data_IF_813592249468
#
_entry.id   IF_813592249468
#
_cell.length_a   1.000
_cell.length_b   1.000
_cell.length_c   1.000
_cell.angle_alpha   90.00
_cell.angle_beta   90.00
_cell.angle_gamma   90.00
#
_symmetry.space_group_name_H-M   'P 1'
#
loop_
_entity.id
_entity.type
_entity.pdbx_description
1 polymer ?
#
# COMPACT_ATOMS: atom_id res chain seq x y z
N UNK A 1 28.20 -21.55 0.32
CA UNK A 1 27.15 -20.89 1.45
C UNK A 1 26.15 -20.46 0.57
N UNK A 2 24.68 -20.47 0.95
CA UNK A 2 23.34 -20.45 1.30
C UNK A 2 23.45 -18.71 1.53
N UNK A 3 23.46 -18.01 1.06
CA UNK A 3 23.21 -16.72 1.02
C UNK A 3 22.05 -16.50 1.78
N UNK A 4 22.14 -16.49 3.92
CA UNK A 4 20.64 -15.82 4.77
C UNK A 4 20.09 -14.73 4.12
N UNK A 5 19.23 -14.96 2.80
CA UNK A 5 18.44 -14.21 2.98
C UNK A 5 18.04 -13.38 3.78
N UNK A 6 18.08 -12.01 3.90
CA UNK A 6 17.71 -11.02 5.13
C UNK A 6 16.34 -11.00 5.95
N UNK A 7 15.88 -12.04 6.17
CA UNK A 7 14.58 -12.44 7.04
C UNK A 7 13.72 -11.18 7.80
N UNK A 8 15.13 -11.14 8.69
CA UNK A 8 15.18 -10.26 9.56
C UNK A 8 14.71 -8.67 9.07
N UNK A 9 15.52 -8.42 7.83
CA UNK A 9 15.21 -6.88 7.51
C UNK A 9 13.93 -6.68 6.62
N UNK A 10 13.64 -8.04 6.09
CA UNK A 10 12.29 -8.02 5.41
C UNK A 10 11.06 -7.94 6.56
N UNK A 11 11.40 -8.65 7.74
CA UNK A 11 10.10 -8.95 8.94
C UNK A 11 9.86 -7.33 9.39
N UNK A 12 10.99 -6.30 9.87
CA UNK A 12 11.13 -5.29 10.27
C UNK A 12 10.59 -3.92 9.50
N UNK A 13 11.04 -4.44 8.20
CA UNK A 13 10.42 -2.95 7.23
C UNK A 13 9.18 -3.58 6.76
N UNK A 14 8.61 -4.67 6.93
CA UNK A 14 6.91 -5.11 6.68
C UNK A 14 5.94 -4.78 8.02
N UNK A 15 7.14 -4.75 8.95
CA UNK A 15 6.32 -4.33 10.53
C UNK A 15 6.07 -2.70 10.90
N UNK A 16 7.44 -2.22 9.88
CA UNK A 16 7.34 -0.75 10.19
C UNK A 16 6.24 -0.07 9.13
N UNK A 17 6.46 -0.50 7.99
CA UNK A 17 5.35 -0.24 7.23
C UNK A 17 3.63 -0.22 7.42
N UNK A 18 3.42 -1.54 8.15
CA UNK A 18 2.08 -1.98 8.55
C UNK A 18 1.79 -0.55 9.97
N UNK A 19 2.68 -0.78 10.63
CA UNK A 19 2.32 0.35 11.72
C UNK A 19 2.41 1.23 11.54
N UNK A 20 3.19 2.38 10.48
CA UNK A 20 2.95 3.62 9.79
C UNK A 20 1.74 3.71 8.98
N UNK A 21 1.15 2.77 8.15
CA UNK A 21 0.15 2.35 7.38
C UNK A 21 -1.15 2.73 8.32
N UNK A 22 -1.19 1.90 9.88
CA UNK A 22 -1.92 2.13 10.72
C UNK A 22 -2.23 3.26 11.47
N UNK A 23 -0.81 3.81 11.89
CA UNK A 23 -1.03 5.51 12.52
C UNK A 23 -1.13 6.76 11.59
N UNK A 24 -1.19 6.09 10.26
CA UNK A 24 -1.68 6.99 8.90
C UNK A 24 -3.38 7.10 9.47
N UNK A 25 -3.56 5.98 9.02
CA UNK A 25 -5.36 5.46 8.77
C UNK A 25 -5.84 6.56 10.35
N UNK A 26 -4.81 6.06 11.96
CA UNK A 26 -5.85 6.32 12.91
C UNK A 26 -6.18 8.23 12.87
N UNK A 27 -4.74 8.21 12.43
CA UNK A 27 -4.73 10.33 12.29
C UNK A 27 -5.92 10.40 11.68
N UNK A 28 -6.16 9.98 10.24
CA UNK A 28 -7.18 10.39 9.29
C UNK A 28 -8.45 10.29 10.27
N UNK A 29 -8.75 9.38 11.00
CA UNK A 29 -9.58 8.51 11.58
C UNK A 29 -10.15 9.94 13.01
N UNK A 30 -9.46 10.32 13.50
CA UNK A 30 -9.16 10.93 14.64
C UNK A 30 -9.88 12.39 14.04
N UNK A 31 -9.64 12.71 12.90
CA UNK A 31 -10.10 14.31 12.44
C UNK A 31 -11.14 13.71 11.11
N UNK A 32 -11.51 12.66 10.98
CA UNK A 32 -12.41 12.47 9.78
C UNK A 32 -13.48 13.22 9.88
N UNK A 33 -14.36 13.12 11.11
CA UNK A 33 -15.38 13.89 11.03
C UNK A 33 -15.70 14.98 11.08
N UNK A 34 -14.30 15.79 11.91
CA UNK A 34 -13.93 17.00 11.95
C UNK A 34 -13.85 18.16 10.49
N UNK A 35 -12.95 17.24 9.62
CA UNK A 35 -12.21 17.29 8.19
C UNK A 35 -13.97 17.33 7.07
N UNK A 36 -14.81 16.52 7.30
CA UNK A 36 -15.89 16.74 7.08
C UNK A 36 -16.86 18.00 6.95
N UNK A 37 -17.06 18.37 8.09
CA UNK A 37 -17.58 19.78 8.16
C UNK A 37 -16.73 20.75 7.87
N UNK A 38 -15.56 20.92 8.04
CA UNK A 38 -14.74 22.00 7.62
C UNK A 38 -14.50 22.14 5.81
N UNK A 39 -14.02 20.64 5.38
CA UNK A 39 -14.04 20.60 4.22
C UNK A 39 -12.76 21.11 4.02
N UNK A 40 -12.60 21.96 2.19
CA UNK A 40 -11.81 22.15 2.05
C UNK A 40 -10.30 21.41 2.19
N UNK A 41 -8.82 21.95 2.10
CA UNK A 41 -7.79 21.11 2.41
C UNK A 41 -7.55 20.47 3.38
N UNK A 42 -7.98 20.86 4.52
CA UNK A 42 -8.04 19.86 5.52
C UNK A 42 -8.64 18.27 5.32
N UNK A 43 -10.33 18.22 4.54
CA UNK A 43 -10.73 17.38 4.06
C UNK A 43 -9.76 16.53 2.97
N UNK A 44 -9.18 17.39 2.06
CA UNK A 44 -8.44 16.38 0.79
C UNK A 44 -7.22 15.66 1.44
N UNK A 45 -6.40 16.55 2.39
CA UNK A 45 -5.52 15.59 3.09
C UNK A 45 -5.85 14.45 3.85
N UNK A 46 -6.91 14.59 4.56
CA UNK A 46 -7.52 13.48 5.47
C UNK A 46 -7.77 12.21 4.11
N UNK A 47 -7.60 12.78 2.91
CA UNK A 47 -8.03 11.53 1.90
C UNK A 47 -6.55 11.30 1.31
N UNK A 48 -5.54 11.99 1.58
CA UNK A 48 -4.02 11.90 1.00
C UNK A 48 -3.71 10.92 2.08
N UNK A 49 -3.82 11.24 3.17
CA UNK A 49 -3.45 10.07 4.58
C UNK A 49 -4.36 8.39 4.50
N UNK A 50 -5.52 8.70 3.61
CA UNK A 50 -6.30 7.61 3.77
C UNK A 50 -5.64 6.28 2.61
N UNK A 51 -5.46 7.28 1.37
CA UNK A 51 -4.95 6.59 0.17
C UNK A 51 -3.30 5.53 0.57
N UNK A 52 -2.92 6.83 1.68
CA UNK A 52 -1.26 6.34 1.88
C UNK A 52 -1.30 5.44 2.74
N UNK A 53 -1.90 4.89 3.51
CA UNK A 53 -2.62 4.16 4.56
C UNK A 53 -2.62 2.62 3.98
N UNK A 54 -4.11 2.68 2.29
CA UNK A 54 -4.17 1.67 1.92
C UNK A 54 -3.59 1.32 1.21
N UNK A 55 -2.60 1.72 0.49
CA UNK A 55 -1.56 1.66 -0.42
C UNK A 55 -0.41 0.60 0.73
N UNK A 56 -0.12 1.13 1.46
CA UNK A 56 1.02 0.61 3.05
C UNK A 56 0.37 -0.68 3.00
N UNK A 57 -0.72 -1.18 3.22
CA UNK A 57 -1.71 -2.33 3.74
C UNK A 57 -1.83 -3.33 2.93
N UNK A 58 -2.12 -2.72 1.70
CA UNK A 58 -1.79 -3.60 0.66
C UNK A 58 -0.68 -4.30 0.48
N UNK A 59 0.53 -2.93 0.07
CA UNK A 59 1.97 -3.71 -0.01
C UNK A 59 2.12 -4.72 0.91
N UNK A 60 1.92 -4.48 2.47
CA UNK A 60 1.84 -5.55 3.64
C UNK A 60 1.43 -6.82 3.36
N UNK A 61 -0.42 -6.62 2.45
CA UNK A 61 -0.67 -8.33 1.96
C UNK A 61 -0.60 -8.98 0.97
N UNK A 62 0.06 -7.89 0.10
CA UNK A 62 0.73 -8.72 -0.97
C UNK A 62 1.96 -8.97 -0.77
N UNK A 63 2.87 -8.74 0.15
CA UNK A 63 4.41 -9.64 0.65
C UNK A 63 3.60 -10.82 1.25
N UNK A 64 3.04 -10.49 2.40
CA UNK A 64 2.52 -11.38 2.94
C UNK A 64 1.41 -12.94 2.49
N UNK A 65 0.74 -12.27 1.87
CA UNK A 65 -0.11 -13.05 0.62
C UNK A 65 0.39 -13.97 -0.53
N UNK A 66 1.53 -13.37 -0.98
CA UNK A 66 2.32 -14.18 -2.30
C UNK A 66 3.30 -15.24 -1.37
N UNK A 67 4.12 -14.69 -0.29
CA UNK A 67 4.59 -15.66 0.24
C UNK A 67 4.11 -16.72 0.79
N UNK A 68 2.85 -16.48 1.25
CA UNK A 68 2.00 -17.78 1.57
C UNK A 68 1.57 -18.79 1.04
N UNK A 69 0.98 -17.77 -0.48
CA UNK A 69 0.83 -18.99 -1.33
C UNK A 69 2.22 -19.62 -2.12
N UNK A 70 3.26 -18.92 -1.74
CA UNK A 70 4.74 -19.63 -2.45
C UNK A 70 5.19 -20.73 -1.53
N UNK A 71 5.09 -20.74 -0.06
CA UNK A 71 5.59 -21.49 0.62
C UNK A 71 4.81 -22.11 0.86
N UNK A 72 3.34 -22.07 1.25
CA UNK A 72 2.52 -23.27 2.10
C UNK A 72 2.16 -23.87 0.84
N UNK A 73 1.28 -23.56 -0.11
CA UNK A 73 0.84 -24.16 -1.36
C UNK A 73 -0.32 -24.91 -1.13
N UNK A 74 -1.34 -24.19 -0.46
CA UNK A 74 -2.31 -24.76 0.36
C UNK A 74 -3.25 -26.02 -0.82
N UNK A 75 -3.98 -26.79 -0.12
CA UNK A 75 -4.73 -27.06 -0.54
C UNK A 75 -5.54 -27.13 -2.17
N UNK A 76 -6.53 -25.44 -1.63
CA UNK A 76 -7.54 -25.26 -3.00
C UNK A 76 -6.60 -24.02 -3.76
N UNK A 77 -5.51 -24.35 -3.85
CA UNK A 77 -4.62 -24.09 -5.07
C UNK A 77 -4.26 -25.03 -5.82
N UNK A 78 -4.18 -26.20 -4.64
CA UNK A 78 -3.67 -27.16 -5.33
C UNK A 78 -5.17 -27.70 -6.25
N UNK A 79 -5.99 -27.91 -6.09
CA UNK A 79 -7.70 -27.92 -6.93
C UNK A 79 -7.61 -26.92 -7.40
N UNK A 80 -7.38 -25.67 -7.31
CA UNK A 80 -7.76 -25.05 -8.64
C UNK A 80 -6.44 -25.45 -10.11
N UNK A 81 -5.55 -25.51 -9.52
CA UNK A 81 -4.32 -25.43 -11.26
C UNK A 81 -4.85 -26.90 -11.97
N UNK A 82 -5.47 -27.71 -11.25
CA UNK A 82 -5.77 -29.29 -11.68
C UNK A 82 -4.31 -29.96 -11.36
N UNK A 83 -4.78 -31.27 -10.64
CA UNK A 83 -3.91 -32.14 -10.15
C UNK A 83 -2.98 -33.22 -11.10
N UNK A 84 -3.10 -32.85 -12.34
CA UNK A 84 -2.23 -33.81 -13.55
C UNK A 84 -0.76 -33.31 -13.88
N UNK A 85 -0.85 -31.59 -13.42
CA UNK A 85 0.44 -31.60 -13.72
C UNK A 85 1.30 -30.92 -12.69
N UNK A 86 2.84 -30.80 -12.62
CA UNK A 86 3.38 -31.07 -11.23
C UNK A 86 3.79 -29.15 -11.06
N UNK A 87 3.15 -29.04 -9.85
CA UNK A 87 2.90 -27.64 -9.49
C UNK A 87 3.87 -27.25 -8.98
N UNK A 88 4.84 -27.78 -8.11
CA UNK A 88 5.73 -27.07 -7.90
C UNK A 88 6.64 -26.24 -8.87
N UNK A 89 6.86 -26.58 -10.25
CA UNK A 89 7.83 -26.12 -11.26
C UNK A 89 7.03 -24.46 -11.67
N UNK A 90 5.69 -24.85 -11.49
CA UNK A 90 4.85 -23.47 -11.63
C UNK A 90 4.49 -21.95 -11.07
N UNK A 91 4.70 -22.14 -9.86
CA UNK A 91 4.47 -21.48 -9.00
C UNK A 91 6.12 -20.60 -8.68
N UNK A 92 6.64 -20.45 -9.73
CA UNK A 92 8.84 -19.94 -9.72
C UNK A 92 8.90 -18.33 -9.36
N UNK A 93 9.64 -18.50 -9.06
CA UNK A 93 10.04 -16.62 -8.47
C UNK A 93 9.62 -15.99 -9.73
N UNK A 94 9.26 -16.17 -11.02
CA UNK A 94 8.59 -15.62 -12.08
C UNK A 94 7.14 -15.09 -11.78
N UNK A 95 6.40 -15.96 -10.92
CA UNK A 95 4.99 -15.83 -10.47
C UNK A 95 5.15 -14.36 -9.07
N UNK A 96 6.44 -14.85 -8.33
CA UNK A 96 6.00 -14.05 -7.73
C UNK A 96 6.75 -12.34 -7.72
N UNK A 97 7.75 -12.33 -9.05
CA UNK A 97 7.75 -11.15 -9.42
C UNK A 97 6.95 -10.49 -10.45
N UNK A 98 5.96 -11.57 -10.96
CA UNK A 98 4.98 -10.74 -11.55
C UNK A 98 3.78 -10.24 -10.63
N UNK A 99 3.48 -11.17 -9.66
CA UNK A 99 2.50 -10.83 -8.51
C UNK A 99 3.04 -9.13 -7.74
N UNK A 100 3.87 -8.96 -7.32
CA UNK A 100 4.11 -8.20 -6.55
C UNK A 100 4.11 -7.05 -7.46
N UNK A 101 5.13 -7.24 -8.83
CA UNK A 101 5.20 -6.19 -10.03
C UNK A 101 3.64 -5.81 -10.16
N UNK A 102 2.50 -6.38 -10.46
CA UNK A 102 1.01 -6.24 -10.46
C UNK A 102 0.90 -5.39 -9.50
N UNK A 103 0.79 -5.78 -8.58
CA UNK A 103 0.47 -4.96 -7.30
C UNK A 103 1.04 -3.60 -6.92
N UNK A 104 2.34 -3.49 -7.70
CA UNK A 104 3.05 -2.81 -7.62
C UNK A 104 2.42 -1.40 -7.96
N UNK A 105 2.42 -1.68 -9.46
CA UNK A 105 1.75 -1.11 -10.54
C UNK A 105 0.54 -0.26 -10.84
N UNK A 106 -0.43 -0.79 -9.99
CA UNK A 106 -1.79 -0.48 -9.25
C UNK A 106 -1.46 0.58 -8.00
N UNK A 107 -0.56 0.13 -6.97
CA UNK A 107 -0.73 1.07 -5.51
C UNK A 107 0.41 2.50 -6.35
N UNK A 108 1.60 2.33 -6.96
CA UNK A 108 2.33 3.24 -6.91
C UNK A 108 1.95 4.86 -7.38
N UNK A 109 1.17 4.72 -8.53
CA UNK A 109 0.07 6.06 -8.80
C UNK A 109 -0.39 6.53 -7.99
N UNK A 110 -1.19 5.93 -6.63
CA UNK A 110 -2.12 6.24 -5.63
C UNK A 110 -0.69 6.87 -4.67
N UNK A 111 0.47 6.22 -4.35
CA UNK A 111 1.41 6.68 -3.33
C UNK A 111 2.03 7.62 -3.86
N UNK A 112 2.66 8.30 -5.12
CA UNK A 112 3.10 9.14 -5.92
C UNK A 112 2.47 10.46 -5.70
N UNK A 113 1.16 10.20 -5.98
CA UNK A 113 0.31 11.52 -6.05
C UNK A 113 -0.24 11.93 -4.30
N UNK A 114 -0.76 11.07 -3.42
CA UNK A 114 -0.34 11.22 -2.16
C UNK A 114 0.60 11.83 -1.52
N UNK A 115 1.45 11.15 -1.66
CA UNK A 115 3.06 11.78 -1.13
C UNK A 115 3.86 12.87 -1.78
N UNK A 116 3.28 13.15 -2.95
CA UNK A 116 3.48 14.46 -3.15
C UNK A 116 2.88 15.75 -2.48
N UNK A 117 1.45 15.55 -2.24
CA UNK A 117 0.53 16.29 -1.59
C UNK A 117 0.74 16.55 -0.61
N UNK A 118 1.28 15.68 0.24
CA UNK A 118 1.56 15.43 1.86
C UNK A 118 2.83 15.76 1.75
N UNK A 119 3.87 15.84 1.08
CA UNK A 119 5.28 16.58 1.01
C UNK A 119 5.00 18.47 0.97
N UNK A 120 3.94 18.51 -0.20
CA UNK A 120 3.79 19.86 -0.30
C UNK A 120 2.85 20.73 1.24
N UNK A 121 2.03 19.63 1.92
CA UNK A 121 1.58 20.07 3.02
C UNK A 121 2.24 20.26 4.09
N UNK A 122 3.49 19.47 4.44
CA UNK A 122 4.50 19.36 5.30
C UNK A 122 5.31 20.19 4.97
N UNK A 123 6.01 20.92 3.67
CA UNK A 123 6.56 22.32 3.25
C UNK A 123 5.85 23.06 3.96
N UNK A 124 4.63 23.41 3.74
CA UNK A 124 3.84 25.08 3.77
C UNK A 124 3.81 24.66 5.29
N UNK A 125 3.78 23.90 6.01
CA UNK A 125 3.32 23.47 7.66
C UNK A 125 5.25 23.78 8.37
N UNK A 126 6.19 23.29 8.00
CA UNK A 126 7.52 24.10 8.18
C UNK A 126 7.36 25.27 8.11
N UNK A 127 7.51 26.20 7.16
CA UNK A 127 7.25 27.20 6.46
C UNK A 127 6.39 28.26 7.87
N UNK A 128 5.40 27.90 8.17
CA UNK A 128 4.51 28.73 8.91
C UNK A 128 4.80 28.50 10.68
N UNK A 129 5.20 27.32 10.80
CA UNK A 129 4.92 26.75 12.31
C UNK A 129 6.73 27.25 12.38
N UNK A 130 7.72 27.06 11.74
CA UNK A 130 9.11 27.50 12.13
C UNK A 130 9.88 26.99 13.05
N UNK A 131 9.28 25.61 13.41
CA UNK A 131 9.88 24.80 14.44
C UNK A 131 10.72 23.55 13.93
N UNK A 132 11.58 22.93 14.75
CA UNK A 132 12.49 21.97 14.39
C UNK A 132 11.70 20.34 13.79
N UNK A 133 10.87 20.11 14.16
CA UNK A 133 9.42 18.74 14.41
C UNK A 133 9.19 19.47 12.94
N UNK A 134 8.34 20.36 12.43
CA UNK A 134 7.88 20.24 11.18
C UNK A 134 9.16 20.35 10.31
N UNK A 135 9.80 20.99 10.51
CA UNK A 135 11.54 21.06 9.87
C UNK A 135 11.60 19.71 9.24
N UNK A 136 11.97 18.76 10.46
CA UNK A 136 12.53 17.50 9.96
C UNK A 136 11.24 16.64 9.51
N UNK A 137 10.18 16.89 9.70
CA UNK A 137 8.93 16.13 8.57
C UNK A 137 9.29 16.61 7.44
N UNK A 138 9.32 17.88 7.05
CA UNK A 138 9.33 17.97 5.51
C UNK A 138 10.68 17.85 4.96
N UNK A 139 11.97 17.52 5.89
CA UNK A 139 12.70 17.43 5.13
C UNK A 139 12.74 15.60 4.69
N UNK A 140 12.16 14.89 5.80
CA UNK A 140 11.82 13.45 5.31
C UNK A 140 10.71 13.37 4.26
N UNK A 141 10.32 13.75 4.37
CA UNK A 141 8.87 13.96 3.03
C UNK A 141 9.74 14.31 1.96
N UNK A 142 10.67 15.17 2.30
CA UNK A 142 11.48 15.68 0.91
C UNK A 142 12.45 14.54 0.17
N UNK A 143 12.91 13.76 1.11
CA UNK A 143 13.67 12.70 0.91
C UNK A 143 12.86 11.32 0.24
N UNK A 144 11.85 11.02 1.10
CA UNK A 144 10.87 10.46 0.84
C UNK A 144 10.19 10.43 -0.99
N UNK A 145 9.73 11.48 -0.98
CA UNK A 145 9.50 12.20 -1.99
C UNK A 145 10.18 11.66 -3.37
N UNK A 146 11.26 12.42 -3.58
CA UNK A 146 12.33 11.97 -4.48
C UNK A 146 12.81 10.54 -4.75
N UNK A 147 13.00 9.84 -3.58
CA UNK A 147 13.88 8.76 -3.61
C UNK A 147 12.10 7.71 -4.19
N UNK A 148 10.81 8.01 -3.46
CA UNK A 148 10.19 7.30 -4.32
C UNK A 148 9.51 7.73 -5.92
N UNK A 149 9.77 8.57 -6.17
CA UNK A 149 9.71 9.09 -7.42
C UNK A 149 10.68 8.69 -8.16
N UNK A 150 11.71 8.49 -8.26
CA UNK A 150 12.89 8.39 -8.96
C UNK A 150 13.05 6.69 -9.01
N UNK A 151 12.83 5.84 -7.79
CA UNK A 151 12.58 4.82 -7.37
C UNK A 151 11.23 4.20 -8.75
N UNK A 152 10.11 5.15 -8.44
CA UNK A 152 8.68 4.38 -10.01
C UNK A 152 9.34 4.77 -11.41
N UNK A 153 10.69 5.56 -11.23
CA UNK A 153 10.74 5.94 -13.01
C UNK A 153 11.44 4.93 -13.54
N UNK A 154 11.94 4.19 -12.52
CA UNK A 154 12.77 2.85 -13.20
C UNK A 154 11.86 1.29 -12.53
N UNK A 155 10.99 1.21 -11.77
CA UNK A 155 10.57 0.51 -11.50
C UNK A 155 9.01 0.04 -12.41
N UNK A 156 8.34 1.19 -12.69
CA UNK A 156 7.34 1.01 -13.35
C UNK A 156 7.35 0.38 -14.55
N UNK A 157 8.73 0.97 -15.80
CA UNK A 157 8.68 -0.24 -16.91
C UNK A 157 9.08 -1.68 -16.64
N UNK A 158 9.96 -1.81 -15.52
CA UNK A 158 10.52 -3.04 -15.02
C UNK A 158 9.40 -4.11 -14.58
N UNK A 159 8.07 -3.62 -13.81
CA UNK A 159 7.20 -3.85 -13.75
C UNK A 159 6.28 -4.74 -14.54
N UNK A 160 6.38 -3.39 -15.39
CA UNK A 160 5.63 -3.79 -16.76
C UNK A 160 5.83 -4.92 -17.73
N UNK A 161 7.16 -4.69 -17.99
CA UNK A 161 7.41 -6.06 -18.30
C UNK A 161 7.78 -6.96 -17.35
N UNK A 162 7.80 -7.45 -16.14
CA UNK A 162 7.70 -9.04 -15.87
C UNK A 162 6.59 -9.37 -15.84
N UNK A 163 4.90 -8.52 -15.48
CA UNK A 163 3.85 -8.82 -15.70
C UNK A 163 3.69 -9.27 -17.23
N UNK A 164 4.41 -8.67 -18.32
CA UNK A 164 4.05 -8.71 -19.41
C UNK A 164 4.40 -10.12 -19.56
N UNK A 165 6.08 -10.31 -19.07
CA UNK A 165 6.47 -11.73 -19.75
C UNK A 165 6.07 -12.63 -18.90
N UNK A 166 5.33 -12.47 -17.93
CA UNK A 166 4.85 -13.68 -17.06
C UNK A 166 3.35 -13.87 -18.25
N UNK A 167 2.31 -12.87 -17.94
CA UNK A 167 1.18 -13.30 -19.07
C UNK A 167 1.43 -13.91 -20.52
N UNK A 168 2.55 -13.21 -20.89
CA UNK A 168 2.98 -14.01 -22.57
C UNK A 168 3.51 -15.36 -22.50
N UNK A 169 4.41 -15.93 -21.10
CA UNK A 169 4.77 -17.27 -21.48
C UNK A 169 3.73 -18.27 -20.39
N UNK A 170 2.74 -17.90 -19.87
CA UNK A 170 1.72 -18.18 -19.62
C UNK A 170 1.02 -19.04 -20.38
N UNK A 171 0.87 -19.64 -21.61
CA UNK A 171 0.14 -20.25 -22.93
C UNK A 171 -0.11 -21.47 -22.49
N UNK A 172 -1.58 -22.00 -22.30
CA UNK A 172 -1.91 -23.34 -21.60
C UNK A 172 -3.20 -23.15 -20.49
N UNK A 173 -4.17 -24.36 -20.48
CA UNK A 173 -4.82 -23.99 -19.25
C UNK A 173 -4.45 -23.81 -17.99
N UNK A 174 -3.27 -25.04 -17.45
CA UNK A 174 -2.41 -24.83 -16.29
C UNK A 174 -1.78 -23.51 -15.97
N UNK A 175 -1.27 -22.52 -17.00
CA UNK A 175 -0.74 -21.28 -16.36
C UNK A 175 -1.54 -20.70 -16.64
N UNK A 176 -2.47 -20.60 -17.59
CA UNK A 176 -3.58 -19.53 -17.34
C UNK A 176 -4.14 -18.93 -16.29
N UNK A 177 -4.54 -20.54 -15.58
CA UNK A 177 -4.75 -20.33 -13.99
C UNK A 177 -3.69 -19.33 -13.36
N UNK A 178 -2.55 -19.51 -13.51
CA UNK A 178 -1.75 -18.51 -12.64
C UNK A 178 -2.15 -17.46 -12.51
N UNK A 179 -2.29 -16.84 -13.70
CA UNK A 179 -2.75 -15.29 -14.53
C UNK A 179 -3.91 -15.01 -13.17
N UNK A 180 -4.87 -15.92 -13.97
CA UNK A 180 -5.86 -15.98 -12.80
C UNK A 180 -5.69 -16.11 -11.13
N UNK A 181 -4.96 -16.39 -10.52
CA UNK A 181 -4.55 -16.12 -9.16
C UNK A 181 -4.12 -15.51 -8.91
N UNK A 182 -2.88 -14.73 -9.85
CA UNK A 182 -2.16 -13.38 -9.57
C UNK A 182 -3.24 -12.46 -9.48
N UNK A 183 -3.60 -11.97 -10.33
CA UNK A 183 -4.84 -11.26 -10.55
C UNK A 183 -5.36 -11.33 -9.15
N UNK A 184 -6.27 -12.43 -9.43
CA UNK A 184 -7.30 -12.62 -7.90
C UNK A 184 -6.35 -11.90 -6.60
N UNK A 185 -5.30 -12.35 -6.13
CA UNK A 185 -4.71 -12.62 -5.15
C UNK A 185 -4.28 -10.73 -5.05
N UNK A 186 -3.70 -10.06 -5.96
CA UNK A 186 -4.02 -8.25 -5.57
C UNK A 186 -4.79 -8.13 -6.21
N UNK A 187 -6.48 -8.19 -6.17
CA UNK A 187 -7.03 -7.73 -6.12
C UNK A 187 -7.84 -8.00 -4.58
N UNK A 188 -7.88 -8.85 -3.84
CA UNK A 188 -7.77 -9.75 -3.02
C UNK A 188 -7.29 -8.64 -1.84
N UNK A 189 -6.02 -8.90 -1.81
CA UNK A 189 -5.15 -7.94 -1.16
C UNK A 189 -5.23 -6.03 -1.29
N UNK A 190 -5.53 -5.68 -2.58
CA UNK A 190 -6.15 -3.94 -2.63
C UNK A 190 -7.40 -4.06 -1.50
N UNK A 191 -8.15 -4.67 -2.02
CA UNK A 191 -9.23 -4.88 -1.23
C UNK A 191 -9.08 -5.26 0.60
N UNK A 192 -9.15 -5.96 0.65
CA UNK A 192 -8.13 -6.10 2.17
C UNK A 192 -7.38 -4.40 2.46
N UNK A 193 -6.79 -4.20 1.63
CA UNK A 193 -5.00 -2.58 2.17
C UNK A 193 -6.80 -1.54 2.36
N UNK A 194 -7.60 -1.33 1.71
CA UNK A 194 -8.49 -0.84 1.67
C UNK A 194 -9.43 -1.02 2.88
N UNK A 195 -10.20 -1.93 3.12
CA UNK A 195 -10.89 -2.39 4.00
C UNK A 195 -10.45 -2.11 5.37
N UNK A 196 -9.01 -2.50 5.73
CA UNK A 196 -8.39 -2.00 7.09
C UNK A 196 -8.41 -0.85 7.19
N UNK A 197 -8.14 -0.02 6.18
CA UNK A 197 -7.96 1.23 6.60
C UNK A 197 -9.03 1.67 6.84
N UNK A 198 -10.40 2.22 6.35
CA UNK A 198 -11.69 2.36 6.26
C UNK A 198 -11.93 1.61 7.68
N UNK A 199 -12.07 0.49 8.33
CA UNK A 199 -12.25 -0.21 9.27
C UNK A 199 -11.40 0.30 10.63
N UNK A 200 -10.18 1.00 10.73
CA UNK A 200 -9.27 1.99 11.40
C UNK A 200 -9.94 3.12 11.34
N UNK A 201 -10.02 3.88 10.36
CA UNK A 201 -10.87 5.17 10.20
C UNK A 201 -12.14 5.40 11.04
N UNK A 202 -13.04 4.21 10.72
CA UNK A 202 -14.39 4.16 11.19
C UNK A 202 -14.28 4.12 12.83
N UNK A 203 -13.04 3.01 13.19
CA UNK A 203 -12.81 2.71 14.70
C UNK A 203 -12.87 4.28 15.24
N UNK A 204 -12.08 5.15 14.91
CA UNK A 204 -11.53 6.44 15.82
C UNK A 204 -12.81 7.81 15.23
N UNK A 205 -13.24 7.56 14.21
CA UNK A 205 -13.98 8.58 13.98
C UNK A 205 -15.02 9.03 14.83
N UNK A 206 -14.54 10.65 15.50
CA UNK A 206 -15.63 10.80 15.91
C UNK A 206 -15.10 10.95 18.02
N UNK A 207 -14.49 10.03 18.03
CA UNK A 207 -14.05 9.36 19.49
C UNK A 207 -13.11 10.81 20.32
N UNK A 208 -13.49 11.93 18.93
CA UNK A 208 -12.78 13.31 19.49
C UNK A 208 -13.42 13.95 20.09
N UNK A 209 -13.77 15.17 20.76
CA UNK A 209 -14.31 16.36 20.96
C UNK A 209 -13.94 16.88 19.40
N UNK A 210 -15.13 18.13 19.18
CA UNK A 210 -14.81 18.75 17.50
C UNK A 210 -13.68 20.16 17.98
N UNK A 211 -13.15 20.64 17.36
CA UNK A 211 -12.56 22.07 17.21
C UNK A 211 -13.64 22.86 17.72
N UNK A 212 -13.09 24.32 18.21
CA UNK A 212 -14.12 25.22 18.37
C UNK A 212 -14.65 25.76 17.19
N UNK A 213 -13.83 25.72 16.01
CA UNK A 213 -14.00 26.05 14.50
C UNK A 213 -15.17 25.25 14.14
N UNK A 214 -14.73 23.85 13.83
CA UNK A 214 -15.45 23.16 13.32
C UNK A 214 -17.22 22.75 14.45
N UNK A 215 -17.24 23.20 15.76
CA UNK A 215 -18.14 22.95 16.27
C UNK A 215 -19.08 24.21 16.14
N UNK A 216 -18.67 25.37 15.96
CA UNK A 216 -18.89 27.06 15.42
C UNK A 216 -20.05 26.71 14.32
N UNK A 217 -19.19 26.09 12.78
CA UNK A 217 -19.54 25.77 11.49
C UNK A 217 -20.50 24.90 11.71
N UNK A 218 -20.83 23.86 11.94
CA UNK A 218 -21.97 22.53 12.77
C UNK A 218 -23.15 23.32 13.24
N UNK A 219 -22.96 24.44 13.70
CA UNK A 219 -24.07 25.23 14.33
C UNK A 219 -24.69 26.25 13.75
N UNK A 220 -24.16 26.29 12.46
CA UNK A 220 -24.74 27.70 11.28
C UNK A 220 -24.78 26.69 10.38
#
# INVERSE_FOLDING_TARGET
MKENFPWLILILVWALNFGISWLNARTVGLMWVETKILGGWQRFMAWMGAIMSASGFTWCYLIFGTLALYFTQPAWVRLFLDEGETYAPMMDASFLEATLSLGYLIIIPGILFSGLMIWIDSLIQAIKRKDLASGAVAGWNTFAQIHNTYSAMKGIPEAWKAVGKFVGDSKGDGKGKLVILMIVLVIVCVFAGVMTTWGIINKYAGTRPLSPEASFVKAH
#
